data_IF_952849941190
#
_entry.id   IF_952849941190
#
_cell.length_a   1.000
_cell.length_b   1.000
_cell.length_c   1.000
_cell.angle_alpha   90.00
_cell.angle_beta   90.00
_cell.angle_gamma   90.00
#
_symmetry.space_group_name_H-M   'P 1'
#
loop_
_entity.id
_entity.type
_entity.pdbx_description
1 polymer ?
#
# COMPACT_ATOMS: atom_id res chain seq x y z
N UNK A 1 4.92 2.53 22.60
CA UNK A 1 6.24 2.26 21.47
C UNK A 1 6.19 3.34 20.25
N UNK A 2 6.76 4.49 20.20
CA UNK A 2 7.14 5.21 18.75
C UNK A 2 7.81 4.41 17.85
N UNK A 3 8.40 3.49 18.04
CA UNK A 3 9.14 3.08 17.06
C UNK A 3 8.62 1.95 16.50
N UNK A 4 7.57 1.25 16.77
CA UNK A 4 6.49 0.25 15.81
C UNK A 4 5.59 1.23 14.89
N UNK A 5 5.66 2.66 15.13
CA UNK A 5 4.97 3.87 14.14
C UNK A 5 5.75 3.93 12.68
N UNK A 6 7.15 3.24 13.15
CA UNK A 6 8.07 4.15 12.01
C UNK A 6 8.20 3.33 10.81
N UNK A 7 7.55 3.87 9.51
CA UNK A 7 7.85 3.69 8.38
C UNK A 7 9.10 3.29 7.85
N UNK A 8 9.86 1.93 7.45
CA UNK A 8 11.05 1.26 7.21
C UNK A 8 11.14 0.72 6.56
N UNK A 9 12.46 0.39 5.75
CA UNK A 9 12.73 -0.92 4.60
C UNK A 9 13.05 -1.76 5.98
N UNK A 10 12.35 -3.12 5.23
CA UNK A 10 12.29 -4.23 6.49
C UNK A 10 11.43 -4.30 7.00
N UNK A 11 10.19 -3.01 7.34
CA UNK A 11 9.22 -3.34 8.57
C UNK A 11 8.09 -4.20 7.58
N UNK A 12 7.80 -4.57 8.74
CA UNK A 12 6.22 -5.60 8.22
C UNK A 12 5.13 -4.75 8.18
N UNK A 13 4.52 -5.36 6.76
CA UNK A 13 3.23 -4.38 6.77
C UNK A 13 2.16 -5.89 5.93
N UNK A 14 0.94 -5.04 6.35
CA UNK A 14 -0.15 -6.25 6.21
C UNK A 14 -1.23 -5.26 5.37
N UNK A 15 -1.14 -5.75 4.34
CA UNK A 15 -2.47 -5.42 2.83
C UNK A 15 -3.85 -6.35 2.99
N UNK A 16 -4.67 -5.31 3.10
CA UNK A 16 -6.07 -5.59 2.61
C UNK A 16 -6.89 -5.35 1.37
N UNK A 17 -7.16 -5.65 0.77
CA UNK A 17 -7.47 -5.17 -0.48
C UNK A 17 -8.29 -6.28 -1.06
N UNK A 18 -9.27 -6.00 -2.34
CA UNK A 18 -9.93 -6.97 -3.40
C UNK A 18 -9.37 -7.18 -4.53
N UNK A 19 -7.89 -7.86 -4.75
CA UNK A 19 -7.19 -8.06 -5.76
C UNK A 19 -8.04 -9.56 -6.72
N UNK A 20 -8.61 -8.91 -6.97
CA UNK A 20 -9.72 -10.08 -8.42
C UNK A 20 -10.26 -9.81 -9.21
N UNK A 21 -10.23 -9.71 -10.38
CA UNK A 21 -11.44 -9.28 -11.75
C UNK A 21 -12.30 -10.09 -11.37
N UNK A 22 -13.47 -10.22 -12.33
CA UNK A 22 -14.34 -11.25 -12.36
C UNK A 22 -13.89 -12.90 -12.53
N UNK A 23 -12.97 -12.79 -13.89
CA UNK A 23 -12.76 -13.77 -14.31
C UNK A 23 -11.98 -14.45 -13.02
N UNK A 24 -11.29 -14.35 -12.35
CA UNK A 24 -10.48 -14.73 -11.33
C UNK A 24 -12.08 -14.89 -9.68
N UNK A 25 -12.33 -14.32 -9.75
CA UNK A 25 -13.82 -14.80 -8.88
C UNK A 25 -14.07 -15.75 -9.00
N UNK A 26 -14.60 -16.25 -10.27
CA UNK A 26 -15.29 -17.44 -10.81
C UNK A 26 -14.15 -18.60 -11.03
N UNK A 27 -12.89 -18.46 -11.17
CA UNK A 27 -11.56 -19.12 -10.67
C UNK A 27 -11.97 -19.43 -9.56
N UNK A 28 -12.15 -18.82 -8.39
CA UNK A 28 -12.44 -19.66 -7.33
C UNK A 28 -13.24 -20.35 -7.11
N UNK A 29 -14.66 -20.46 -7.15
CA UNK A 29 -15.52 -21.48 -7.17
C UNK A 29 -15.40 -22.86 -8.32
N UNK A 30 -16.41 -23.44 -7.50
CA UNK A 30 -16.79 -24.59 -8.54
C UNK A 30 -16.86 -24.98 -10.01
N UNK A 31 -16.36 -25.09 -10.66
CA UNK A 31 -16.15 -25.66 -12.24
C UNK A 31 -17.92 -25.59 -12.78
N UNK A 32 -18.55 -25.91 -11.86
CA UNK A 32 -19.95 -25.99 -12.40
C UNK A 32 -21.03 -25.00 -12.10
N UNK A 33 -20.44 -24.13 -11.08
CA UNK A 33 -20.88 -22.99 -10.26
C UNK A 33 -20.62 -21.87 -11.19
N UNK A 34 -19.57 -21.71 -11.78
CA UNK A 34 -18.77 -21.26 -12.22
C UNK A 34 -19.45 -21.10 -13.70
N UNK A 35 -19.18 -21.93 -14.32
CA UNK A 35 -19.95 -22.26 -15.79
C UNK A 35 -21.51 -21.54 -15.87
N UNK A 36 -22.10 -22.13 -14.53
CA UNK A 36 -23.65 -21.53 -14.24
C UNK A 36 -23.59 -20.35 -13.62
N UNK A 37 -23.31 -19.51 -13.61
CA UNK A 37 -23.14 -18.19 -12.98
C UNK A 37 -22.87 -17.53 -14.48
N UNK A 38 -21.73 -17.63 -15.17
CA UNK A 38 -20.94 -17.41 -16.54
C UNK A 38 -22.30 -17.15 -17.71
N UNK A 39 -23.15 -18.97 -17.45
CA UNK A 39 -24.15 -18.38 -18.62
C UNK A 39 -25.47 -17.95 -18.18
N UNK A 40 -25.39 -17.50 -16.87
CA UNK A 40 -26.40 -16.30 -16.27
C UNK A 40 -26.29 -15.32 -16.59
N UNK A 41 -25.59 -14.59 -15.77
CA UNK A 41 -25.16 -13.62 -15.81
C UNK A 41 -23.82 -12.88 -16.35
N UNK A 42 -23.22 -13.68 -17.04
CA UNK A 42 -21.72 -12.97 -18.02
C UNK A 42 -22.27 -12.08 -19.35
N UNK A 43 -23.05 -11.74 -19.26
CA UNK A 43 -23.76 -10.47 -20.43
C UNK A 43 -23.65 -9.72 -19.82
N UNK A 44 -23.21 -9.32 -18.64
CA UNK A 44 -22.91 -8.03 -18.17
C UNK A 44 -21.97 -8.43 -16.85
N UNK A 45 -20.78 -7.35 -16.64
CA UNK A 45 -19.81 -7.18 -15.84
C UNK A 45 -20.99 -6.76 -14.26
N UNK A 46 -21.82 -6.23 -14.51
CA UNK A 46 -22.90 -5.82 -13.66
C UNK A 46 -23.56 -6.79 -12.86
N UNK A 47 -24.34 -7.73 -13.80
CA UNK A 47 -25.14 -8.45 -13.47
C UNK A 47 -24.14 -9.53 -12.93
N UNK A 48 -23.00 -10.09 -13.26
CA UNK A 48 -22.04 -10.76 -12.53
C UNK A 48 -21.61 -10.44 -11.36
N UNK A 49 -20.87 -9.52 -11.29
CA UNK A 49 -20.36 -8.85 -9.98
C UNK A 49 -21.62 -8.70 -8.95
N UNK A 50 -22.68 -8.13 -9.69
CA UNK A 50 -24.43 -8.31 -8.65
C UNK A 50 -24.11 -9.35 -7.88
N UNK A 51 -24.32 -10.49 -8.34
CA UNK A 51 -25.05 -12.42 -7.93
C UNK A 51 -23.75 -12.24 -7.18
N UNK A 52 -22.21 -11.86 -7.50
CA UNK A 52 -20.97 -12.51 -7.07
C UNK A 52 -21.11 -12.03 -5.39
N UNK A 53 -21.97 -10.35 -5.08
CA UNK A 53 -21.70 -9.81 -4.20
C UNK A 53 -22.86 -10.21 -3.27
N UNK A 54 -24.03 -10.54 -4.15
CA UNK A 54 -25.08 -11.20 -2.97
C UNK A 54 -24.93 -12.28 -2.60
N UNK A 55 -24.10 -13.51 -3.40
CA UNK A 55 -23.86 -14.50 -2.59
C UNK A 55 -22.35 -14.44 -1.68
N UNK A 56 -21.97 -13.53 -1.60
CA UNK A 56 -21.32 -13.07 -1.08
C UNK A 56 -19.51 -13.81 -1.54
N UNK A 57 -19.37 -14.04 -2.27
CA UNK A 57 -18.06 -14.21 -3.24
C UNK A 57 -17.00 -13.38 -3.52
N UNK A 58 -17.40 -12.18 -2.97
CA UNK A 58 -16.37 -11.31 -3.36
C UNK A 58 -16.19 -11.08 -1.83
N UNK A 59 -14.63 -11.53 -1.76
CA UNK A 59 -14.32 -11.18 -0.04
C UNK A 59 -12.81 -10.79 -0.24
N UNK A 60 -12.86 -9.89 0.62
CA UNK A 60 -11.23 -9.09 0.85
C UNK A 60 -10.07 -10.46 0.56
N UNK A 61 -8.92 -9.98 0.13
CA UNK A 61 -7.68 -10.93 0.80
C UNK A 61 -7.10 -9.85 1.11
N UNK A 62 -6.56 -10.67 2.62
CA UNK A 62 -5.68 -10.03 3.48
C UNK A 62 -3.56 -10.73 3.24
N UNK A 63 -3.08 -9.79 3.22
CA UNK A 63 -2.03 -10.65 2.91
C UNK A 63 -0.84 -9.89 3.59
N UNK A 64 0.20 -10.53 4.26
CA UNK A 64 1.38 -9.82 5.16
C UNK A 64 2.35 -10.24 3.92
N UNK A 65 3.55 -8.80 4.32
CA UNK A 65 4.82 -8.61 3.60
C UNK A 65 5.72 -7.96 4.18
N UNK A 66 6.44 -7.06 3.82
CA UNK A 66 7.58 -6.24 4.27
C UNK A 66 7.62 -4.84 3.31
N UNK A 67 8.32 -3.52 3.68
CA UNK A 67 8.74 -2.94 3.10
C UNK A 67 10.09 -3.22 2.01
N UNK A 68 10.12 -3.31 1.04
CA UNK A 68 11.75 -3.38 -0.10
C UNK A 68 11.91 -2.79 0.12
N UNK A 69 11.96 -0.99 -0.12
CA UNK A 69 12.15 0.10 -0.79
C UNK A 69 11.05 1.12 -0.09
N UNK A 70 11.86 2.21 -0.05
CA UNK A 70 11.09 3.61 0.58
C UNK A 70 11.72 4.59 0.15
N UNK A 71 10.78 5.57 -0.55
CA UNK A 71 11.08 7.13 -0.83
C UNK A 71 9.61 8.08 -0.11
N UNK A 72 10.17 9.06 -0.14
CA UNK A 72 9.05 10.16 -0.23
C UNK A 72 7.76 10.29 -0.67
N UNK A 73 8.02 9.73 -1.82
CA UNK A 73 6.75 9.98 -2.54
C UNK A 73 6.01 7.64 -2.82
N UNK A 74 6.80 7.30 -2.41
CA UNK A 74 6.49 5.55 -2.59
C UNK A 74 7.16 4.67 -1.71
N UNK A 75 6.33 4.08 -1.58
CA UNK A 75 6.57 3.03 -0.66
C UNK A 75 6.38 1.32 -1.77
N UNK A 76 7.77 0.77 -1.40
CA UNK A 76 7.69 -0.45 -2.51
C UNK A 76 7.61 -1.45 -1.14
N UNK A 77 7.15 -2.53 -1.22
CA UNK A 77 6.58 -3.64 -0.30
C UNK A 77 5.88 -5.22 -1.15
N UNK A 78 6.38 -5.96 -0.79
CA UNK A 78 6.22 -7.16 -0.88
C UNK A 78 4.66 -8.10 -0.70
N UNK A 79 4.20 -7.52 0.11
CA UNK A 79 2.96 -8.29 0.51
C UNK A 79 2.05 -8.70 -0.81
N UNK A 80 1.47 -9.79 -1.11
CA UNK A 80 0.86 -10.08 -2.30
C UNK A 80 -0.35 -9.41 -2.45
N UNK A 81 -0.59 -8.98 -3.53
CA UNK A 81 -1.66 -8.37 -4.39
C UNK A 81 -2.10 -8.73 -5.96
N UNK A 82 -2.84 -8.64 -6.41
CA UNK A 82 -2.94 -8.71 -7.99
C UNK A 82 -4.12 -7.46 -8.67
N UNK A 83 -4.18 -7.43 -10.16
CA UNK A 83 -5.03 -6.63 -10.47
C UNK A 83 -6.64 -6.54 -9.74
N UNK A 84 -7.23 -4.82 -9.59
CA UNK A 84 -8.18 -5.06 -8.35
C UNK A 84 -7.63 -4.53 -7.45
N UNK A 85 -6.56 -4.72 -7.22
CA UNK A 85 -5.77 -4.24 -5.77
C UNK A 85 -5.69 -3.06 -5.47
N UNK A 86 -5.90 -2.08 -6.17
CA UNK A 86 -5.77 -0.26 -6.66
C UNK A 86 -6.38 -0.16 -5.29
N UNK A 87 -6.32 0.76 -4.68
CA UNK A 87 -6.63 2.09 -3.42
C UNK A 87 -7.05 1.35 -2.41
N UNK A 88 -6.09 0.13 -2.09
CA UNK A 88 -6.31 -0.27 -1.08
C UNK A 88 -5.71 -0.25 -0.26
N UNK A 89 -5.85 0.09 1.37
CA UNK A 89 -4.72 0.33 2.68
C UNK A 89 -3.64 -0.70 2.80
N UNK A 90 -2.48 0.40 2.56
CA UNK A 90 -1.39 -0.54 3.30
C UNK A 90 -1.08 -0.33 4.74
N UNK A 91 -1.22 -1.61 5.94
CA UNK A 91 -0.81 -1.17 7.19
C UNK A 91 0.12 -1.25 7.93
N UNK A 92 0.94 -0.42 8.57
CA UNK A 92 1.93 -0.64 8.86
C UNK A 92 2.09 -1.51 10.58
N UNK A 93 3.08 -1.67 10.89
CA UNK A 93 2.70 -2.60 12.24
C UNK A 93 1.93 -2.10 13.55
N UNK A 94 1.65 -0.87 13.60
CA UNK A 94 0.84 -0.36 14.80
C UNK A 94 -0.51 -0.27 14.23
N UNK A 95 -0.85 -1.06 12.81
CA UNK A 95 -2.30 -0.79 12.80
C UNK A 95 -3.10 0.62 11.51
N UNK A 96 -2.21 1.10 11.69
CA UNK A 96 -2.28 2.47 11.21
C UNK A 96 -1.90 2.21 9.45
N UNK A 97 -3.04 3.39 8.69
CA UNK A 97 -2.37 3.38 7.34
C UNK A 97 -1.46 4.14 7.14
N UNK A 98 -0.06 3.48 6.35
CA UNK A 98 0.92 4.17 5.88
C UNK A 98 1.31 4.48 4.26
N UNK A 99 0.44 3.68 3.25
CA UNK A 99 0.45 4.05 2.27
C UNK A 99 -1.03 2.97 1.66
N UNK A 100 -1.45 3.74 0.45
CA UNK A 100 -2.37 3.42 -0.85
C UNK A 100 -1.81 2.96 -1.32
N UNK A 101 -2.40 1.61 -2.17
CA UNK A 101 -2.29 0.63 -2.76
C UNK A 101 -2.01 1.21 -4.55
N UNK A 102 -1.18 1.28 -5.04
CA UNK A 102 -1.99 1.77 -6.67
C UNK A 102 -1.48 0.99 -8.20
N UNK A 103 -0.32 0.32 -7.55
CA UNK A 103 -0.26 -0.82 -8.86
C UNK A 103 0.70 -1.90 -8.15
N UNK A 104 1.28 -3.18 -9.32
CA UNK A 104 1.44 -4.06 -9.03
C UNK A 104 2.19 -4.57 -10.04
N UNK A 105 3.23 -5.18 -9.97
CA UNK A 105 4.29 -5.32 -11.07
C UNK A 105 3.98 -6.64 -11.56
N UNK A 106 3.48 -7.00 -12.88
CA UNK A 106 3.07 -7.98 -13.28
C UNK A 106 4.86 -9.22 -13.29
N UNK A 107 5.37 -9.30 -13.69
CA UNK A 107 6.64 -9.35 -14.05
C UNK A 107 7.73 -9.75 -13.13
N UNK A 108 7.42 -9.09 -11.88
CA UNK A 108 8.14 -9.20 -10.55
C UNK A 108 7.26 -9.48 -9.52
N UNK A 109 6.03 -10.27 -8.88
CA UNK A 109 5.16 -10.63 -8.19
C UNK A 109 5.97 -9.86 -6.13
N UNK A 110 6.92 -10.25 -6.55
CA UNK A 110 7.49 -9.35 -4.92
C UNK A 110 7.38 -7.70 -5.30
N UNK A 111 6.99 -6.74 -5.54
CA UNK A 111 7.30 -5.97 -5.89
C UNK A 111 5.55 -5.09 -6.10
N UNK A 112 4.99 -4.34 -5.14
CA UNK A 112 3.98 -3.65 -5.39
C UNK A 112 4.10 -2.28 -5.06
N UNK A 113 3.21 -1.60 -5.13
CA UNK A 113 3.64 0.25 -5.13
C UNK A 113 2.39 0.70 -4.69
N UNK A 114 2.72 1.40 -3.51
CA UNK A 114 1.95 2.32 -2.35
C UNK A 114 2.28 4.01 -2.62
N UNK A 115 1.15 5.08 -2.72
CA UNK A 115 1.69 6.14 -2.08
C UNK A 115 1.82 6.29 -0.36
N UNK A 116 2.78 6.98 -0.26
CA UNK A 116 2.73 7.22 1.57
C UNK A 116 1.37 8.25 1.82
N UNK A 117 0.55 8.18 3.32
CA UNK A 117 -0.46 8.36 3.38
C UNK A 117 0.27 9.92 4.00
N UNK A 118 1.37 10.31 4.03
CA UNK A 118 2.13 11.59 4.36
C UNK A 118 1.80 11.98 3.08
N UNK A 119 2.39 11.58 2.34
CA UNK A 119 2.81 12.59 0.80
C UNK A 119 0.78 12.82 0.34
N UNK A 120 0.13 12.09 0.21
CA UNK A 120 -1.50 12.35 0.13
C UNK A 120 -1.60 13.17 0.79
N UNK A 121 -1.80 13.40 1.99
CA UNK A 121 -2.27 14.50 3.07
C UNK A 121 -1.21 16.10 2.51
N UNK A 122 -0.39 15.97 2.26
CA UNK A 122 0.26 17.13 1.67
C UNK A 122 -0.16 17.71 0.47
N UNK A 123 -0.76 16.53 -0.16
CA UNK A 123 -1.11 16.77 -1.82
C UNK A 123 -2.71 17.73 -1.75
N UNK A 124 -2.91 16.61 -0.52
CA UNK A 124 -4.74 17.13 -0.40
C UNK A 124 -4.61 19.04 0.48
N UNK A 125 -3.76 19.04 1.19
CA UNK A 125 -3.36 20.45 1.74
C UNK A 125 -3.59 21.60 0.88
N UNK A 126 -2.74 21.31 0.26
CA UNK A 126 -1.81 21.93 -1.15
C UNK A 126 -3.38 22.34 -2.39
N UNK A 127 -4.28 21.67 -2.61
CA UNK A 127 -5.60 21.64 -2.93
C UNK A 127 -7.21 22.24 -1.72
N UNK A 128 -6.28 22.75 -0.77
CA UNK A 128 -6.74 23.60 0.56
C UNK A 128 -8.24 22.90 1.31
N UNK A 129 -7.88 21.21 1.09
CA UNK A 129 -8.30 20.26 2.51
C UNK A 129 -8.07 20.59 3.58
N UNK A 130 -8.78 20.71 4.55
CA UNK A 130 -8.33 20.88 5.97
C UNK A 130 -8.93 19.50 6.94
N UNK A 131 -7.60 19.42 7.62
CA UNK A 131 -8.03 18.07 8.91
C UNK A 131 -9.48 18.42 9.24
N UNK A 132 -10.44 17.42 9.46
CA UNK A 132 -11.38 17.65 10.41
C UNK A 132 -11.16 18.33 11.91
N UNK A 133 -11.59 18.82 12.87
CA UNK A 133 -11.94 19.48 14.28
C UNK A 133 -11.73 18.24 15.01
N UNK A 134 -11.36 17.82 15.90
CA UNK A 134 -10.93 16.55 16.70
C UNK A 134 -10.07 15.60 16.12
N UNK A 135 -9.28 15.30 15.24
CA UNK A 135 -8.42 14.79 14.98
C UNK A 135 -7.13 15.25 15.42
N UNK A 136 -6.34 15.53 16.47
CA UNK A 136 -5.45 16.11 16.71
C UNK A 136 -4.30 14.90 17.50
N UNK A 137 -3.30 14.84 16.63
CA UNK A 137 -2.07 14.09 17.48
C UNK A 137 -1.45 13.54 16.48
N UNK A 138 -0.13 13.79 16.30
CA UNK A 138 1.09 12.96 15.63
C UNK A 138 1.22 12.75 13.89
N UNK A 139 0.57 13.67 13.34
CA UNK A 139 0.96 14.01 11.48
C UNK A 139 2.23 15.03 11.27
N UNK A 140 2.35 15.84 12.54
CA UNK A 140 3.68 16.82 11.58
C UNK A 140 5.02 16.89 12.77
N UNK A 141 5.42 15.80 13.70
CA UNK A 141 6.86 15.87 13.70
C UNK A 141 7.50 14.97 13.45
N UNK A 142 7.65 14.87 11.98
CA UNK A 142 9.22 14.66 11.48
C UNK A 142 9.52 15.84 9.84
N UNK A 143 9.97 16.87 10.21
CA UNK A 143 10.37 17.75 9.15
C UNK A 143 11.78 18.04 10.00
N UNK A 144 12.41 17.83 10.88
CA UNK A 144 13.86 18.50 11.24
C UNK A 144 14.80 16.64 11.72
N UNK A 145 15.40 16.30 10.94
CA UNK A 145 16.21 15.66 11.41
C UNK A 145 17.40 15.20 10.26
N UNK A 146 18.17 16.01 9.68
CA UNK A 146 19.39 15.47 8.49
C UNK A 146 19.30 16.59 7.65
N UNK A 147 20.14 17.18 8.94
CA UNK A 147 21.26 18.78 8.46
C UNK A 147 22.16 18.79 9.32
N UNK A 148 23.09 17.86 9.58
CA UNK A 148 24.60 17.83 10.45
C UNK A 148 25.09 16.77 9.33
N UNK A 149 26.40 16.88 8.80
CA UNK A 149 26.95 18.62 8.05
C UNK A 149 28.03 17.62 7.33
N UNK A 150 28.45 18.41 6.37
CA UNK A 150 30.00 19.05 5.53
C UNK A 150 31.06 18.44 6.94
N UNK A 151 31.65 17.58 7.17
CA UNK A 151 32.71 17.05 7.59
C UNK A 151 33.71 16.99 6.64
N UNK A 152 34.21 18.99 6.51
CA UNK A 152 35.65 19.06 5.83
C UNK A 152 37.00 18.57 6.62
N UNK A 153 37.92 17.81 5.51
CA UNK A 153 38.67 16.66 6.00
C UNK A 153 39.90 17.78 5.84
N UNK A 154 40.21 18.56 6.39
CA UNK A 154 41.62 18.75 6.90
C UNK A 154 42.62 18.04 6.96
N UNK A 155 43.47 17.87 5.85
CA UNK A 155 44.54 16.61 6.20
C UNK A 155 45.53 17.47 6.59
N UNK A 156 46.24 17.93 7.33
CA UNK A 156 47.53 18.46 8.44
C UNK A 156 48.46 17.44 7.61
N UNK A 157 49.17 17.70 6.77
CA UNK A 157 51.02 17.43 6.57
C UNK A 157 51.24 17.05 7.79
N UNK A 158 52.01 16.11 8.17
CA UNK A 158 52.94 15.96 9.51
C UNK A 158 54.59 15.01 8.38
N UNK A 159 55.04 15.89 7.97
CA UNK A 159 56.52 15.27 8.04
C UNK A 159 57.50 15.82 8.94
N UNK A 160 58.08 14.87 9.69
CA UNK A 160 59.71 14.91 10.05
C UNK A 160 59.76 13.29 11.38
N UNK A 161 60.37 12.96 10.61
CA UNK A 161 61.77 11.78 10.86
C UNK A 161 61.47 10.24 10.86
#
# INVERSE_FOLDING_TARGET
DRESDAVAVGKAVVMMGYPSGPDRLLALLDDAEARSIQARYGSSLESLLGYLAEKKHIQPLTTQGHITDLDTRRIVYDARTAEGGSGAPLFGQSGRVIGINFAVFTENTASNFAVPVRYGITLLQRVGWKLPEGIDGNLNENTNGNSAGARSSTTTSNASR
#
